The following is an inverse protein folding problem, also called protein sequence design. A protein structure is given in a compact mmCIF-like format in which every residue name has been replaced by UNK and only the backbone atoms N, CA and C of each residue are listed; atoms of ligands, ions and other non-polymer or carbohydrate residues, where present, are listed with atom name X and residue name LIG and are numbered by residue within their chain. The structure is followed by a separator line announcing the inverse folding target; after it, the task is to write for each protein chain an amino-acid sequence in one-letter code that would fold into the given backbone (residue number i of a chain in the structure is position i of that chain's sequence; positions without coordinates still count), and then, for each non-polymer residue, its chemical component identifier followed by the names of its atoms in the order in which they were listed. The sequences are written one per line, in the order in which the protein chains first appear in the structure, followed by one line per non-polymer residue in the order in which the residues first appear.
data_IF_472766686666
#
_entry.id   IF_472766686666
#
_cell.length_a   1.000
_cell.length_b   1.000
_cell.length_c   1.000
_cell.angle_alpha   90.00
_cell.angle_beta   90.00
_cell.angle_gamma   90.00
#
_symmetry.space_group_name_H-M   'P 1'
#
loop_
_entity.id
_entity.type
_entity.pdbx_description
1 polymer ?
#
# COMPACT_ATOMS: atom_id res chain seq x y z
N UNK A 1 10.21 -3.37 -5.20
CA UNK A 1 9.76 -3.20 -6.56
C UNK A 1 10.78 -2.99 -7.75
N UNK A 2 11.39 -3.18 -9.25
CA UNK A 2 12.02 -3.23 -9.97
C UNK A 2 11.24 -2.54 -11.13
N UNK A 3 11.56 -1.45 -12.14
CA UNK A 3 11.26 -1.50 -13.24
C UNK A 3 10.67 -2.54 -14.73
N UNK A 4 11.20 -3.79 -14.14
CA UNK A 4 10.28 -4.94 -15.00
C UNK A 4 8.77 -5.16 -14.53
N UNK A 5 8.23 -4.53 -13.11
CA UNK A 5 7.31 -5.07 -12.62
C UNK A 5 6.24 -3.75 -13.43
N UNK A 6 6.59 -2.82 -13.95
CA UNK A 6 5.67 -1.79 -14.82
C UNK A 6 5.58 -2.14 -16.37
N UNK A 7 4.25 -2.36 -16.61
CA UNK A 7 4.13 -2.99 -17.90
C UNK A 7 3.66 -1.94 -19.14
N UNK A 8 4.25 -0.63 -18.80
CA UNK A 8 3.96 0.90 -19.63
C UNK A 8 5.42 1.60 -19.04
N UNK A 9 6.12 1.96 -20.30
CA UNK A 9 7.19 3.12 -19.83
C UNK A 9 6.57 4.61 -20.67
N UNK A 10 6.53 5.52 -20.06
CA UNK A 10 6.35 6.68 -21.36
C UNK A 10 7.16 7.60 -21.57
N UNK A 11 6.83 7.66 -22.90
CA UNK A 11 8.16 8.63 -24.11
C UNK A 11 8.56 10.00 -23.60
N UNK A 12 9.07 10.58 -23.87
CA UNK A 12 9.81 12.11 -23.42
C UNK A 12 8.54 12.88 -23.95
N UNK A 13 7.82 12.50 -24.31
CA UNK A 13 6.95 14.05 -24.88
C UNK A 13 5.24 13.80 -24.29
N UNK A 14 5.12 12.97 -22.78
CA UNK A 14 3.93 13.06 -22.12
C UNK A 14 3.79 14.42 -20.82
N UNK A 15 2.83 15.10 -21.29
CA UNK A 15 2.76 15.58 -20.24
C UNK A 15 2.10 15.52 -18.77
N UNK A 16 2.68 14.33 -18.64
CA UNK A 16 2.19 13.80 -17.28
C UNK A 16 3.70 13.09 -16.68
N UNK A 17 4.11 14.67 -16.29
CA UNK A 17 5.54 14.29 -16.03
C UNK A 17 5.54 13.33 -14.40
N UNK A 18 5.27 12.18 -14.35
CA UNK A 18 5.14 11.68 -13.29
C UNK A 18 4.60 10.01 -13.39
N UNK A 19 5.21 9.12 -12.63
CA UNK A 19 5.00 7.61 -12.60
C UNK A 19 3.69 7.23 -11.52
N UNK A 20 2.96 6.26 -12.12
CA UNK A 20 1.46 5.75 -11.23
C UNK A 20 1.95 4.46 -11.47
N UNK A 21 1.21 4.27 -9.85
CA UNK A 21 0.72 2.74 -9.65
C UNK A 21 0.15 2.53 -9.19
N UNK A 22 -1.02 1.47 -9.74
CA UNK A 22 -2.01 0.78 -9.64
C UNK A 22 -2.19 -0.05 -8.18
N UNK A 23 -2.25 0.69 -7.24
CA UNK A 23 -1.96 -0.28 -5.63
C UNK A 23 -2.77 -0.12 -4.95
N UNK A 24 -3.57 -1.30 -4.15
CA UNK A 24 -4.93 -1.63 -3.14
C UNK A 24 -4.84 -2.33 -2.49
N UNK A 25 -5.82 -2.45 -1.48
CA UNK A 25 -6.24 -3.57 -0.53
C UNK A 25 -6.87 -4.17 -0.88
N UNK A 26 -6.93 -5.74 -1.26
CA UNK A 26 -7.99 -6.45 -1.72
C UNK A 26 -8.44 -8.00 -0.44
N UNK A 27 -9.61 -7.54 -0.41
CA UNK A 27 -10.47 -8.98 0.50
C UNK A 27 -9.87 -10.17 -0.22
N UNK A 28 -8.92 -11.17 -0.13
CA UNK A 28 -9.24 -12.21 -1.20
C UNK A 28 -10.14 -13.87 -0.24
N UNK A 29 -10.62 -13.53 0.60
CA UNK A 29 -11.34 -14.54 1.66
C UNK A 29 -12.95 -13.94 2.33
N UNK A 30 -13.57 -14.87 2.74
CA UNK A 30 -14.41 -14.60 3.77
C UNK A 30 -14.15 -13.82 5.19
N UNK A 31 -15.39 -13.71 5.76
CA UNK A 31 -14.87 -13.44 6.97
C UNK A 31 -14.12 -14.57 8.00
N UNK A 32 -14.98 -15.62 7.10
CA UNK A 32 -14.57 -17.15 8.29
C UNK A 32 -12.70 -17.42 7.85
N UNK A 33 -12.63 -16.98 7.02
CA UNK A 33 -10.71 -16.92 6.92
C UNK A 33 -9.82 -15.79 7.71
N UNK A 34 -10.63 -14.86 8.36
CA UNK A 34 -10.17 -14.25 9.71
C UNK A 34 -9.89 -15.30 10.66
N UNK A 35 -9.85 -16.57 11.13
CA UNK A 35 -9.84 -17.70 11.54
C UNK A 35 -8.29 -18.39 11.42
N UNK A 36 -7.87 -18.71 12.05
CA UNK A 36 -6.86 -19.86 11.67
C UNK A 36 -5.41 -19.25 10.89
N UNK A 37 -4.80 -20.56 10.23
CA UNK A 37 -3.44 -20.18 9.49
C UNK A 37 -3.58 -19.21 8.28
N UNK A 38 -4.91 -19.38 7.91
CA UNK A 38 -4.45 -18.34 6.45
C UNK A 38 -5.08 -17.35 6.74
N UNK A 39 -5.17 -16.53 8.10
CA UNK A 39 -5.97 -14.96 8.43
C UNK A 39 -5.02 -13.83 8.51
N UNK A 40 -3.99 -13.92 7.82
CA UNK A 40 -2.94 -13.04 7.10
C UNK A 40 -3.49 -12.73 5.77
N UNK A 41 -3.70 -13.98 5.18
CA UNK A 41 -3.99 -13.76 3.59
C UNK A 41 -5.72 -13.24 3.42
N UNK A 42 -6.35 -13.08 3.98
CA UNK A 42 -8.01 -12.86 4.37
C UNK A 42 -7.52 -11.53 3.70
N UNK A 43 -6.53 -10.46 3.68
CA UNK A 43 -6.27 -9.46 3.19
C UNK A 43 -4.84 -9.12 2.49
N UNK A 44 -4.52 -8.94 1.50
CA UNK A 44 -3.83 -8.44 0.61
C UNK A 44 -3.39 -7.08 -0.24
N UNK A 45 -1.91 -6.64 0.22
CA UNK A 45 -1.77 -5.57 -0.97
C UNK A 45 -1.62 -6.06 -2.11
N UNK A 46 -1.90 -5.30 -2.79
CA UNK A 46 -1.78 -5.73 -4.33
C UNK A 46 -1.26 -4.77 -5.51
N UNK A 47 -0.69 -4.79 -6.11
CA UNK A 47 0.02 -4.09 -7.33
C UNK A 47 -0.33 -4.62 -8.60
N UNK A 48 -0.96 -4.02 -9.16
CA UNK A 48 -1.20 -4.30 -10.59
C UNK A 48 -0.72 -3.99 -11.77
N UNK A 49 0.19 -4.32 -12.39
CA UNK A 49 1.29 -4.58 -12.90
C UNK A 49 0.54 -3.34 -14.27
N UNK A 50 -0.60 -4.14 -15.26
CA UNK A 50 -1.31 -3.38 -16.55
C UNK A 50 -2.10 -2.28 -15.86
N UNK A 51 -2.07 -1.88 -15.09
CA UNK A 51 -2.17 -0.09 -14.27
C UNK A 51 -1.56 0.89 -14.24
N UNK A 52 0.10 -0.02 -14.16
CA UNK A 52 1.13 0.88 -13.89
C UNK A 52 2.15 1.31 -14.78
N UNK A 53 2.99 2.67 -14.58
CA UNK A 53 3.06 3.16 -15.45
C UNK A 53 5.15 3.80 -15.02
N UNK A 54 5.93 4.22 -15.55
CA UNK A 54 6.52 4.56 -15.12
C UNK A 54 7.04 5.60 -16.29
N UNK A 55 7.89 6.95 -15.82
CA UNK A 55 7.76 7.84 -16.57
C UNK A 55 9.31 8.34 -16.93
N UNK A 56 9.45 7.45 -17.89
CA UNK A 56 11.13 7.48 -18.04
C UNK A 56 11.76 9.08 -18.85
N UNK A 57 10.75 9.84 -19.35
CA UNK A 57 10.78 11.05 -19.48
C UNK A 57 11.34 12.32 -18.45
N UNK A 58 10.95 12.27 -17.28
CA UNK A 58 10.60 12.98 -16.50
C UNK A 58 12.28 13.82 -16.01
N UNK A 59 11.99 14.34 -15.35
CA UNK A 59 13.45 15.55 -14.62
C UNK A 59 13.57 14.44 -13.72
N UNK A 60 13.53 13.13 -13.02
CA UNK A 60 13.55 12.76 -12.07
C UNK A 60 14.21 11.36 -12.94
N UNK A 61 15.42 10.83 -12.10
CA UNK A 61 15.99 9.42 -12.36
C UNK A 61 14.82 8.54 -12.28
N UNK A 62 14.82 6.70 -13.30
CA UNK A 62 13.91 6.02 -13.12
C UNK A 62 14.29 5.32 -11.63
N UNK A 63 15.19 5.33 -11.00
CA UNK A 63 15.33 4.98 -9.16
C UNK A 63 14.74 5.48 -8.46
N UNK A 64 14.66 7.03 -8.62
CA UNK A 64 14.04 7.86 -7.61
C UNK A 64 12.41 7.71 -7.93
N UNK A 65 11.44 7.78 -8.90
CA UNK A 65 10.72 6.85 -9.08
C UNK A 65 10.21 5.31 -8.50
N UNK A 66 10.85 4.91 -8.95
CA UNK A 66 10.57 3.61 -8.22
C UNK A 66 10.55 3.22 -6.50
N UNK A 67 11.73 4.35 -6.17
CA UNK A 67 11.78 4.25 -4.77
C UNK A 67 10.39 5.05 -4.40
N UNK A 68 10.36 6.18 -4.72
CA UNK A 68 8.99 6.91 -4.29
C UNK A 68 7.54 5.65 -4.39
N UNK A 69 7.60 4.96 -5.42
CA UNK A 69 6.25 4.00 -5.57
C UNK A 69 6.64 2.99 -4.69
N UNK A 70 8.04 2.33 -4.19
CA UNK A 70 8.56 1.22 -3.26
C UNK A 70 7.62 2.01 -1.75
N UNK A 71 7.66 3.07 -1.72
CA UNK A 71 6.93 3.69 -0.09
C UNK A 71 5.76 4.01 -0.47
N UNK A 72 4.96 4.04 -1.39
CA UNK A 72 3.92 4.17 -1.62
C UNK A 72 2.87 2.38 -1.38
N UNK A 73 3.59 1.22 -2.04
CA UNK A 73 3.60 0.25 -1.69
C UNK A 73 3.55 -0.08 -0.12
N UNK A 74 4.85 0.44 0.68
CA UNK A 74 5.16 0.09 1.91
C UNK A 74 3.92 0.69 2.63
N UNK A 75 3.44 1.98 2.25
CA UNK A 75 1.98 1.98 2.93
C UNK A 75 0.70 1.55 2.96
N UNK A 76 0.61 0.92 1.85
CA UNK A 76 -0.59 -0.13 1.61
C UNK A 76 -0.12 -1.48 2.40
N UNK A 77 0.95 -1.57 2.15
CA UNK A 77 1.33 -2.70 3.42
C UNK A 77 0.84 -2.33 4.57
N UNK A 78 1.69 -1.41 5.28
CA UNK A 78 1.09 -1.44 6.92
C UNK A 78 -0.35 -0.68 6.62
N UNK A 79 -1.34 -0.51 5.98
CA UNK A 79 -2.70 -0.19 6.14
C UNK A 79 -3.08 -1.74 5.89
N UNK A 80 -2.26 -2.55 5.32
CA UNK A 80 -3.54 -3.63 5.00
C UNK A 80 -2.94 -4.62 6.13
N UNK A 81 -1.95 -4.35 6.90
CA UNK A 81 -1.29 -5.40 8.05
C UNK A 81 -2.37 -4.64 9.56
N UNK A 82 -2.13 -3.48 9.64
CA UNK A 82 -3.24 -2.94 10.32
C UNK A 82 -4.87 -3.39 10.68
N UNK A 83 -5.47 -3.41 9.04
CA UNK A 83 -6.67 -3.81 8.64
C UNK A 83 -7.00 -5.44 9.33
N UNK A 84 -5.62 -6.28 9.41
CA UNK A 84 -5.44 -7.60 9.56
C UNK A 84 -5.76 -8.12 11.07
N UNK A 85 -5.04 -7.01 11.58
CA UNK A 85 -5.16 -6.47 13.22
C UNK A 85 -5.95 -6.31 13.85
N UNK A 86 -7.05 -5.13 13.00
CA UNK A 86 -8.32 -4.98 13.21
C UNK A 86 -9.62 -6.22 13.33
N UNK A 87 -9.29 -6.47 12.39
CA UNK A 87 -10.36 -7.64 11.90
C UNK A 87 -9.88 -8.86 12.69
N UNK A 88 -8.73 -9.37 12.81
CA UNK A 88 -8.37 -10.42 13.97
C UNK A 88 -9.21 -9.92 15.29
N UNK A 89 -8.43 -8.84 15.71
CA UNK A 89 -9.08 -8.56 17.05
C UNK A 89 -10.76 -8.38 17.32
N UNK A 90 -11.50 -7.77 16.22
CA UNK A 90 -12.83 -8.34 16.17
C UNK A 90 -13.42 -9.37 15.68
N UNK A 91 -12.64 -10.28 15.27
CA UNK A 91 -13.75 -11.29 14.31
C UNK A 91 -14.59 -12.24 14.83
N UNK A 92 -14.54 -12.38 15.85
CA UNK A 92 -15.25 -13.40 17.05
C UNK A 92 -16.72 -12.31 16.86
N UNK A 93 -16.57 -11.00 17.66
CA UNK A 93 -17.85 -9.83 17.74
C UNK A 93 -18.54 -9.94 15.63
N UNK A 94 -17.63 -9.91 14.75
CA UNK A 94 -17.91 -9.69 13.59
C UNK A 94 -18.66 -10.79 13.01
N UNK A 95 -18.26 -11.72 13.60
CA UNK A 95 -19.28 -13.00 13.13
C UNK A 95 -20.59 -12.95 13.82
N UNK A 96 -20.72 -13.24 15.14
CA UNK A 96 -21.60 -13.44 16.11
C UNK A 96 -22.40 -12.34 16.55
N UNK A 97 -22.32 -11.44 15.88
CA UNK A 97 -23.03 -9.84 16.29
C UNK A 97 -23.28 -9.15 14.81
N UNK A 98 -22.35 -9.24 13.99
CA UNK A 98 -22.23 -8.48 12.76
C UNK A 98 -21.00 -7.16 13.13
N UNK A 99 -20.69 -7.03 14.28
CA UNK A 99 -19.99 -5.69 14.83
C UNK A 99 -18.73 -5.54 15.18
N UNK A 100 -17.67 -5.07 14.59
CA UNK A 100 -18.08 -3.76 13.88
C UNK A 100 -18.31 -3.90 12.52
N UNK A 101 -18.50 -3.39 11.69
CA UNK A 101 -19.21 -3.52 10.53
C UNK A 101 -17.44 -3.94 9.61
N UNK A 102 -17.09 -5.05 8.84
CA UNK A 102 -16.01 -5.42 8.23
C UNK A 102 -15.87 -4.35 7.13
N UNK A 103 -17.34 -4.06 6.50
CA UNK A 103 -16.64 -3.18 5.23
C UNK A 103 -16.24 -1.62 6.31
N UNK A 104 -16.63 -1.58 6.79
CA UNK A 104 -16.40 -0.15 7.58
C UNK A 104 -15.05 -0.02 8.01
N UNK A 105 -14.64 -1.09 8.35
CA UNK A 105 -13.23 -1.15 8.58
C UNK A 105 -12.49 -1.42 7.04
N UNK A 106 -12.51 -2.20 6.36
CA UNK A 106 -12.17 -1.80 4.83
C UNK A 106 -11.89 -0.23 4.47
N UNK A 107 -13.31 0.20 4.81
CA UNK A 107 -13.37 1.61 3.89
C UNK A 107 -12.49 2.65 4.77
N UNK A 108 -12.19 2.74 5.89
CA UNK A 108 -11.26 3.20 7.00
C UNK A 108 -10.19 3.22 6.79
N UNK A 109 -9.90 1.69 6.43
CA UNK A 109 -8.57 1.15 6.02
C UNK A 109 -7.89 1.83 4.60
N UNK A 110 -8.91 2.14 3.62
CA UNK A 110 -8.80 2.62 2.20
C UNK A 110 -8.35 4.37 2.54
N UNK A 111 -9.71 4.89 3.51
CA UNK A 111 -9.47 6.36 3.33
C UNK A 111 -7.97 6.79 4.54
N UNK A 112 -8.02 6.27 5.47
CA UNK A 112 -6.41 6.35 5.91
C UNK A 112 -5.47 6.42 5.16
N UNK A 113 -5.32 5.34 4.59
CA UNK A 113 -4.31 5.11 3.65
C UNK A 113 -4.15 5.87 2.24
N UNK A 114 -4.97 6.73 2.13
CA UNK A 114 -5.13 7.76 0.85
C UNK A 114 -4.82 9.08 1.33
N UNK A 115 -5.11 9.46 2.68
CA UNK A 115 -4.90 10.44 3.10
C UNK A 115 -3.31 10.08 3.24
N UNK A 116 -3.11 9.30 3.88
CA UNK A 116 -1.33 9.03 3.80
C UNK A 116 -0.93 9.12 2.64
N UNK A 117 -1.15 8.65 1.68
CA UNK A 117 -0.56 8.53 0.28
C UNK A 117 -0.25 10.27 -0.13
N UNK A 118 -1.47 10.85 -0.29
CA UNK A 118 -1.69 12.38 -0.93
C UNK A 118 -0.55 13.21 0.45
N UNK A 119 -0.73 12.91 1.59
CA UNK A 119 0.12 13.96 2.40
C UNK A 119 1.74 13.33 2.21
N UNK A 120 2.30 12.10 1.88
CA UNK A 120 3.09 12.03 1.43
C UNK A 120 3.88 12.19 -0.07
N UNK A 121 2.81 12.18 -1.12
CA UNK A 121 2.88 12.84 -2.73
C UNK A 121 3.69 14.21 -2.04
N UNK A 122 2.46 15.19 -1.33
CA UNK A 122 2.80 16.49 -1.06
C UNK A 122 4.17 16.95 -0.23
N UNK A 123 4.08 16.49 0.68
CA UNK A 123 5.38 16.47 1.11
C UNK A 123 6.99 16.40 0.75
N UNK A 124 7.06 14.96 -0.10
CA UNK A 124 7.95 14.81 -0.91
C UNK A 124 8.29 15.59 -2.29
N UNK A 125 6.89 16.05 -2.53
CA UNK A 125 6.47 16.93 -3.78
C UNK A 125 7.21 15.47 -5.25
N UNK A 126 6.31 14.65 -4.57
CA UNK A 126 6.15 13.69 -5.48
C UNK A 126 7.93 12.10 -6.09
N UNK A 127 8.47 12.45 -4.80
CA UNK A 127 9.87 12.11 -4.31
C UNK A 127 10.89 12.67 -4.95
N UNK A 128 10.61 14.10 -5.21
CA UNK A 128 11.83 15.27 -5.50
C UNK A 128 12.76 15.54 -4.17
N UNK A 129 11.63 15.19 -3.17
CA UNK A 129 12.92 15.59 -1.69
C UNK A 129 12.90 14.22 -1.04
N UNK A 130 14.25 13.75 -1.71
CA UNK A 130 14.96 12.84 -0.85
C UNK A 130 15.13 12.37 0.84
N UNK A 131 15.68 13.56 1.36
CA UNK A 131 15.22 13.78 3.21
C UNK A 131 14.04 13.53 3.54
N UNK A 132 13.00 13.90 2.97
CA UNK A 132 11.28 12.94 2.95
C UNK A 132 11.06 12.42 3.13
N UNK A 133 11.45 11.59 1.48
CA UNK A 133 11.34 10.29 1.13
C UNK A 133 11.84 8.96 2.66
N UNK A 134 13.41 9.58 2.90
CA UNK A 134 14.09 8.73 3.74
C UNK A 134 13.49 8.48 4.88
N UNK A 135 12.95 9.97 5.77
CA UNK A 135 11.91 10.24 6.73
C UNK A 135 10.91 9.03 6.69
N UNK A 136 10.22 9.16 5.71
CA UNK A 136 8.97 8.86 5.70
C UNK A 136 9.30 7.06 5.48
N UNK A 137 10.27 6.51 4.85
CA UNK A 137 10.67 5.01 4.67
C UNK A 137 10.71 4.22 5.85
N UNK A 138 11.42 5.57 7.21
CA UNK A 138 12.26 5.00 8.62
C UNK A 138 11.02 4.73 9.68
N UNK A 139 10.28 5.79 8.90
CA UNK A 139 8.85 5.57 9.89
C UNK A 139 8.02 4.51 9.50
N UNK A 140 7.56 4.08 8.03
CA UNK A 140 6.99 3.11 7.85
C UNK A 140 7.99 1.60 8.09
N UNK A 141 8.99 2.07 8.31
CA UNK A 141 10.06 0.74 8.25
C UNK A 141 9.30 0.32 10.07
N UNK A 142 9.54 1.27 10.79
CA UNK A 142 9.20 0.80 12.09
C UNK A 142 7.65 0.54 12.00
N UNK A 143 7.03 1.11 11.72
CA UNK A 143 5.62 0.45 11.95
C UNK A 143 4.82 -1.06 11.32
N UNK A 144 6.11 -1.24 9.90
CA UNK A 144 6.16 -2.67 9.79
C UNK A 144 6.95 -3.62 10.47
N UNK A 145 7.63 -3.34 11.33
CA UNK A 145 8.26 -4.31 12.13
C UNK A 145 7.19 -4.47 13.62
N UNK A 146 6.83 -3.49 13.78
CA UNK A 146 5.44 -3.35 14.75
C UNK A 146 4.42 -4.13 14.10
N UNK A 147 4.16 -4.76 12.97
CA UNK A 147 3.19 -4.89 12.45
C UNK A 147 3.48 -6.70 12.02
N UNK A 148 4.84 -6.91 12.15
CA UNK A 148 5.34 -8.23 11.81
C UNK A 148 4.57 -9.55 11.53
N UNK A 149 3.97 -9.76 13.30
CA UNK A 149 3.24 -10.47 12.79
C UNK A 149 1.80 -10.64 11.98
N UNK A 150 1.62 -9.67 11.31
CA UNK A 150 0.59 -9.47 10.64
C UNK A 150 0.95 -9.59 8.97
N UNK A 151 1.88 -10.22 8.92
CA UNK A 151 2.85 -10.09 7.24
C UNK A 151 2.04 -11.35 6.79
N UNK A 152 1.76 -11.50 5.68
CA UNK A 152 1.55 -12.03 4.64
C UNK A 152 2.97 -12.93 4.67
N UNK A 153 2.72 -14.82 4.67
CA UNK A 153 3.90 -15.37 4.96
C UNK A 153 4.42 -15.78 3.23
N UNK A 154 5.17 -15.87 2.74
CA UNK A 154 5.64 -15.79 1.15
C UNK A 154 5.67 -17.38 0.69
#
# INVERSE_FOLDING_TARGET
MQSADFQMKVRPQNNLNQSVGNLGIQMNGGIMDLFGKNANRAVQNVFHCGGSYLDSAGRLSTEIQIRYMQTLWDLNEVAARKLRQELRANAKRIILWGKPDANDLIRTAYEVVGQRQIQYAGETKYGLFLDKQEAWKRQIQNELLELAAFAVPD
#
